data_IF_020151986501
#
_entry.id   IF_020151986501
#
_cell.length_a   1.000
_cell.length_b   1.000
_cell.length_c   1.000
_cell.angle_alpha   90.00
_cell.angle_beta   90.00
_cell.angle_gamma   90.00
#
_symmetry.space_group_name_H-M   'P 1'
#
loop_
_entity.id
_entity.type
_entity.pdbx_description
1 polymer ?
#
# COMPACT_ATOMS: atom_id res chain seq x y z
N UNK A 1 8.30 29.51 -15.88
CA UNK A 1 7.85 29.43 -14.68
C UNK A 1 6.91 28.38 -13.67
N UNK A 2 6.78 27.65 -12.88
CA UNK A 2 5.91 26.82 -12.41
C UNK A 2 5.04 27.37 -12.05
N UNK A 3 3.34 27.37 -12.30
CA UNK A 3 2.03 27.70 -11.33
C UNK A 3 1.39 26.82 -10.95
N UNK A 4 0.63 26.21 -10.06
CA UNK A 4 -0.40 24.97 -9.26
C UNK A 4 -1.45 25.71 -9.93
N UNK A 5 -1.96 24.79 -11.00
CA UNK A 5 -3.49 25.51 -11.62
C UNK A 5 -3.82 24.38 -10.85
N UNK A 6 -4.61 23.25 -10.40
CA UNK A 6 -5.17 22.60 -9.70
C UNK A 6 -4.36 21.95 -8.60
N UNK A 7 -4.77 21.73 -7.44
CA UNK A 7 -4.63 21.05 -6.15
C UNK A 7 -5.86 20.66 -4.82
N UNK A 8 -6.47 19.27 -5.04
CA UNK A 8 -7.32 18.62 -4.62
C UNK A 8 -7.38 17.58 -4.01
N UNK A 9 -8.08 17.26 -2.94
CA UNK A 9 -7.95 15.67 -2.35
C UNK A 9 -9.15 14.69 -3.38
N UNK A 10 -8.67 13.89 -4.18
CA UNK A 10 -9.73 13.08 -4.73
C UNK A 10 -9.45 11.30 -4.14
N UNK A 11 -10.46 11.50 -4.14
CA UNK A 11 -10.28 9.53 -3.45
C UNK A 11 -8.89 9.44 -2.23
N UNK A 12 -9.43 10.28 -1.21
CA UNK A 12 -8.24 10.33 -0.12
C UNK A 12 -6.79 10.56 -0.27
N UNK A 13 -6.37 11.10 -1.75
CA UNK A 13 -5.21 11.15 -2.36
C UNK A 13 -5.53 13.28 -3.19
N UNK A 14 -4.31 13.63 -2.71
CA UNK A 14 -3.98 14.96 -2.80
C UNK A 14 -3.35 14.44 -4.17
N UNK A 15 -4.28 15.26 -5.65
CA UNK A 15 -3.09 15.44 -6.55
C UNK A 15 -3.06 17.21 -7.02
N UNK A 16 -2.20 16.99 -7.88
CA UNK A 16 -1.68 18.17 -8.16
C UNK A 16 -1.18 18.15 -9.92
N UNK A 17 -1.85 19.74 -10.20
CA UNK A 17 -0.86 19.45 -11.85
C UNK A 17 -0.63 21.01 -12.21
N UNK A 18 0.52 20.79 -11.96
CA UNK A 18 1.53 22.42 -12.38
C UNK A 18 1.29 22.78 -13.57
N UNK A 19 1.38 24.33 -14.05
CA UNK A 19 1.35 24.53 -15.50
C UNK A 19 2.88 24.90 -15.33
N UNK A 20 3.63 25.09 -16.69
CA UNK A 20 4.53 25.05 -16.85
C UNK A 20 5.02 25.75 -18.19
N UNK A 21 5.16 27.17 -17.67
CA UNK A 21 5.61 27.81 -18.98
C UNK A 21 7.33 28.34 -19.10
N UNK A 22 7.48 27.86 -20.42
CA UNK A 22 8.90 27.96 -21.00
C UNK A 22 9.10 28.73 -22.27
N UNK A 23 10.03 29.30 -22.70
CA UNK A 23 10.11 29.98 -23.71
C UNK A 23 9.69 29.37 -25.33
N UNK A 24 9.82 27.80 -25.29
CA UNK A 24 10.01 26.94 -26.35
C UNK A 24 8.30 26.32 -26.52
N UNK A 25 7.61 27.04 -25.17
CA UNK A 25 5.92 26.64 -25.33
C UNK A 25 5.45 26.13 -23.09
N UNK A 26 4.30 26.03 -23.54
CA UNK A 26 3.34 25.97 -22.36
C UNK A 26 3.60 23.97 -22.27
N UNK A 27 3.68 23.40 -20.96
CA UNK A 27 3.32 22.00 -20.57
C UNK A 27 2.69 22.02 -19.34
N UNK A 28 2.57 20.85 -19.29
CA UNK A 28 1.91 20.23 -18.02
C UNK A 28 2.63 19.10 -16.94
N UNK A 29 2.62 19.41 -15.80
CA UNK A 29 3.07 18.15 -15.03
C UNK A 29 2.04 18.23 -13.59
N UNK A 30 2.18 16.27 -13.54
CA UNK A 30 0.78 15.83 -12.73
C UNK A 30 1.11 14.97 -11.41
N UNK A 31 0.65 14.98 -10.83
CA UNK A 31 1.40 14.50 -9.20
C UNK A 31 0.12 14.20 -8.35
N UNK A 32 0.33 12.96 -7.78
CA UNK A 32 -0.57 12.35 -7.12
C UNK A 32 0.64 11.78 -5.96
N UNK A 33 -0.44 11.84 -4.79
CA UNK A 33 0.31 11.56 -3.32
C UNK A 33 0.28 10.40 -3.34
N UNK A 34 1.40 9.77 -2.60
CA UNK A 34 1.07 8.14 -2.13
C UNK A 34 1.20 8.67 -0.06
N UNK A 35 0.31 7.96 0.28
CA UNK A 35 -0.21 7.98 1.80
C UNK A 35 0.72 7.21 2.58
N UNK A 36 1.19 7.80 3.68
CA UNK A 36 2.27 6.70 4.63
C UNK A 36 1.41 5.34 4.74
N UNK A 37 0.38 5.19 5.13
CA UNK A 37 -0.35 3.76 4.79
C UNK A 37 -0.30 3.06 3.33
N UNK A 38 0.52 3.67 2.66
CA UNK A 38 0.44 2.62 0.84
C UNK A 38 1.45 1.79 1.66
N UNK A 39 1.49 0.54 0.60
CA UNK A 39 2.16 -0.72 0.65
C UNK A 39 3.84 0.14 0.83
N UNK A 40 4.38 -0.77 1.95
CA UNK A 40 6.10 -0.03 2.23
C UNK A 40 7.03 0.21 1.18
N UNK A 41 6.89 -1.42 -0.10
CA UNK A 41 7.59 -1.52 -0.75
C UNK A 41 7.51 -0.13 -1.91
N UNK A 42 6.05 0.54 -1.83
CA UNK A 42 5.96 1.83 -2.38
C UNK A 42 6.46 2.93 -2.11
N UNK A 43 6.47 2.94 -0.80
CA UNK A 43 7.23 4.23 0.12
C UNK A 43 8.65 4.18 -0.05
N UNK A 44 9.29 2.87 0.29
CA UNK A 44 10.73 2.58 -0.25
C UNK A 44 11.04 3.11 -1.38
N UNK A 45 10.11 2.68 -2.55
CA UNK A 45 10.76 2.86 -4.10
C UNK A 45 10.63 4.76 -4.48
N UNK A 46 9.82 5.00 -3.84
CA UNK A 46 9.24 6.66 -4.43
C UNK A 46 10.22 7.56 -3.27
N UNK A 47 11.16 6.86 -2.59
CA UNK A 47 11.96 7.49 -1.80
C UNK A 47 13.80 7.08 -2.22
N UNK A 48 13.65 6.01 -2.90
CA UNK A 48 14.72 5.58 -3.88
C UNK A 48 14.52 6.97 -5.00
N UNK A 49 13.23 6.75 -5.86
CA UNK A 49 13.34 7.96 -7.02
C UNK A 49 13.13 7.16 -7.99
N UNK A 50 12.80 5.42 -7.91
CA UNK A 50 12.68 4.76 -8.70
C UNK A 50 11.29 4.97 -9.59
N UNK A 51 11.07 5.61 -10.43
CA UNK A 51 10.41 6.40 -11.63
C UNK A 51 9.79 4.67 -12.07
N UNK A 52 10.77 3.66 -12.84
CA UNK A 52 10.67 2.43 -13.56
C UNK A 52 9.68 1.63 -13.08
N UNK A 53 9.90 1.78 -11.10
CA UNK A 53 8.96 0.57 -10.69
C UNK A 53 7.54 1.42 -10.71
N UNK A 54 7.29 2.56 -10.27
CA UNK A 54 5.61 2.97 -10.72
C UNK A 54 5.41 2.86 -12.23
N UNK A 55 6.34 3.18 -13.01
CA UNK A 55 6.03 3.29 -14.77
C UNK A 55 5.35 1.42 -14.67
N UNK A 56 5.80 0.62 -14.22
CA UNK A 56 5.43 -0.70 -14.37
C UNK A 56 3.95 -1.50 -13.91
N UNK A 57 3.44 -0.84 -12.48
CA UNK A 57 2.25 -1.17 -11.81
C UNK A 57 1.03 -0.24 -12.58
N UNK A 58 0.47 -1.12 -12.67
CA UNK A 58 -1.28 -0.93 -13.31
C UNK A 58 -1.95 0.30 -12.81
N UNK A 59 -2.02 0.21 -11.91
CA UNK A 59 -2.52 2.01 -11.47
C UNK A 59 -1.73 3.26 -11.91
N UNK A 60 -0.63 2.99 -12.62
CA UNK A 60 -0.28 4.52 -13.33
C UNK A 60 -0.44 4.23 -15.24
N UNK A 61 -0.65 3.16 -15.87
CA UNK A 61 -0.73 3.04 -17.04
C UNK A 61 -1.12 3.78 -17.87
N UNK A 62 -2.31 5.09 -17.17
CA UNK A 62 -2.76 5.91 -18.00
C UNK A 62 -2.18 7.05 -17.76
N UNK A 63 -1.07 7.32 -16.73
CA UNK A 63 -0.15 8.45 -17.35
C UNK A 63 0.40 8.96 -18.23
N UNK A 64 -0.11 10.24 -18.44
CA UNK A 64 0.35 10.51 -20.17
C UNK A 64 1.78 10.87 -20.09
N UNK A 65 2.17 9.35 -21.06
CA UNK A 65 3.45 9.37 -21.37
C UNK A 65 4.27 8.50 -20.05
N UNK A 66 3.54 8.27 -19.18
CA UNK A 66 4.05 7.06 -18.30
C UNK A 66 4.81 8.20 -17.19
N UNK A 67 4.59 7.30 -16.00
CA UNK A 67 5.76 7.96 -14.73
C UNK A 67 7.04 8.47 -15.60
N UNK A 68 7.03 9.87 -14.65
CA UNK A 68 8.56 10.46 -14.77
C UNK A 68 9.21 11.23 -13.65
N UNK A 69 8.31 11.04 -12.65
CA UNK A 69 8.76 11.63 -10.92
C UNK A 69 8.72 10.65 -10.28
N UNK A 70 9.49 10.48 -9.28
CA UNK A 70 8.77 9.58 -8.10
C UNK A 70 9.71 10.47 -6.89
N UNK A 71 9.84 11.16 -5.92
CA UNK A 71 10.24 11.49 -4.95
C UNK A 71 9.18 12.43 -4.25
N UNK A 72 10.08 13.40 -3.21
CA UNK A 72 9.27 14.18 -2.62
C UNK A 72 9.43 15.87 -3.02
N UNK A 73 8.12 16.53 -3.03
CA UNK A 73 8.51 17.78 -4.31
C UNK A 73 8.74 18.69 -3.38
N UNK A 74 9.29 18.28 -1.99
CA UNK A 74 9.94 19.28 -0.75
C UNK A 74 8.46 20.68 -0.41
N UNK A 75 7.74 20.29 -0.99
CA UNK A 75 6.17 20.92 -0.58
C UNK A 75 5.77 20.88 0.77
N UNK A 76 5.58 20.02 1.27
CA UNK A 76 4.77 20.02 2.48
C UNK A 76 5.25 18.11 3.28
N UNK A 77 6.75 17.54 2.70
CA UNK A 77 7.42 16.31 3.23
C UNK A 77 6.75 15.23 2.81
N UNK A 78 5.64 14.99 1.97
CA UNK A 78 4.99 13.73 1.14
C UNK A 78 5.53 13.63 0.31
N UNK A 79 5.33 12.15 -0.16
CA UNK A 79 5.72 11.75 -1.11
C UNK A 79 4.74 11.28 -2.40
N UNK A 80 5.72 11.53 -3.52
CA UNK A 80 4.80 11.69 -5.03
C UNK A 80 4.97 10.98 -6.21
N UNK A 81 4.14 10.96 -6.82
CA UNK A 81 4.50 9.69 -8.32
C UNK A 81 3.64 11.11 -8.93
N UNK A 82 4.40 11.07 -10.21
CA UNK A 82 4.04 12.14 -11.52
C UNK A 82 4.43 12.08 -12.63
N UNK A 83 4.11 12.82 -13.78
CA UNK A 83 4.29 12.64 -15.38
C UNK A 83 4.08 14.25 -15.45
N UNK A 84 5.46 14.41 -16.49
CA UNK A 84 5.84 15.60 -17.75
C UNK A 84 5.30 15.16 -18.58
N UNK A 85 4.21 16.04 -19.63
CA UNK A 85 4.23 16.45 -20.68
C UNK A 85 5.10 16.75 -22.11
N UNK A 86 6.15 17.69 -21.04
CA UNK A 86 7.01 18.21 -21.89
C UNK A 86 7.72 17.08 -23.03
N UNK A 87 8.06 15.78 -22.35
CA UNK A 87 8.85 15.00 -22.68
C UNK A 87 8.23 14.08 -23.89
N UNK A 88 6.66 14.41 -23.80
CA UNK A 88 5.58 13.49 -24.84
C UNK A 88 5.24 14.87 -26.06
N UNK A 89 5.31 15.94 -26.18
CA UNK A 89 4.87 16.55 -26.86
C UNK A 89 4.92 16.73 -28.38
N UNK A 90 5.63 16.04 -28.96
CA UNK A 90 5.85 15.56 -30.34
C UNK A 90 4.44 13.88 -30.57
N UNK A 91 4.32 13.14 -29.46
CA UNK A 91 3.54 12.00 -29.59
C UNK A 91 1.83 12.25 -29.22
N UNK A 92 1.61 13.29 -28.25
CA UNK A 92 0.26 13.97 -28.57
C UNK A 92 0.11 15.66 -28.70
N UNK A 93 -0.96 15.76 -29.78
CA UNK A 93 -1.20 17.02 -30.09
C UNK A 93 -2.36 17.24 -28.76
N UNK A 94 -2.00 18.71 -28.36
CA UNK A 94 -2.84 19.14 -27.42
C UNK A 94 -3.22 19.09 -25.90
N UNK A 95 -2.55 18.39 -25.57
CA UNK A 95 -2.71 17.79 -24.05
C UNK A 95 -2.71 19.01 -23.27
N UNK A 96 -4.06 19.32 -22.68
CA UNK A 96 -4.78 20.20 -21.92
C UNK A 96 -4.32 20.06 -20.40
N UNK A 97 -5.10 21.08 -19.51
CA UNK A 97 -4.98 21.23 -17.90
C UNK A 97 -6.26 20.21 -17.71
N UNK A 98 -7.28 19.94 -18.43
CA UNK A 98 -8.19 19.05 -17.99
C UNK A 98 -7.77 17.43 -18.20
N UNK A 99 -7.41 17.43 -19.37
CA UNK A 99 -6.29 15.90 -19.76
C UNK A 99 -5.82 15.58 -18.42
N UNK A 100 -4.90 16.49 -18.18
CA UNK A 100 -4.48 15.77 -16.72
C UNK A 100 -4.95 15.70 -15.59
N UNK A 101 -5.92 16.31 -15.14
CA UNK A 101 -6.66 16.54 -14.23
C UNK A 101 -7.29 14.78 -14.12
N UNK A 102 -8.03 14.99 -15.31
CA UNK A 102 -9.03 13.56 -15.31
C UNK A 102 -8.02 12.38 -15.17
N UNK A 103 -6.95 11.85 -15.55
CA UNK A 103 -5.79 11.63 -16.10
C UNK A 103 -5.39 10.98 -14.14
N UNK A 104 -5.22 12.44 -13.46
CA UNK A 104 -4.97 12.15 -11.97
C UNK A 104 -6.11 11.28 -11.36
N UNK A 105 -7.29 11.47 -11.63
CA UNK A 105 -8.71 11.32 -10.84
C UNK A 105 -8.90 9.42 -11.01
N UNK A 106 -8.62 9.51 -12.59
CA UNK A 106 -8.53 7.72 -12.95
C UNK A 106 -7.65 7.13 -12.34
N UNK A 107 -6.16 7.69 -11.59
CA UNK A 107 -5.29 7.28 -11.46
C UNK A 107 -5.45 7.23 -9.25
N UNK A 108 -6.09 8.02 -9.28
CA UNK A 108 -6.95 7.93 -7.53
C UNK A 108 -7.40 7.21 -7.22
N UNK A 109 -8.26 7.26 -8.25
CA UNK A 109 -9.35 5.80 -8.25
C UNK A 109 -8.55 4.40 -8.28
N UNK A 110 -7.74 4.46 -9.01
CA UNK A 110 -7.46 2.82 -9.21
C UNK A 110 -6.51 3.12 -8.04
N UNK A 111 -6.15 3.63 -7.67
CA UNK A 111 -5.50 3.16 -5.96
C UNK A 111 -5.97 2.94 -4.86
N UNK A 112 -7.29 3.56 -4.84
CA UNK A 112 -8.08 3.27 -3.88
C UNK A 112 -9.17 1.87 -3.94
N UNK A 113 -8.91 1.57 -5.15
CA UNK A 113 -9.34 0.21 -5.53
C UNK A 113 -8.64 -0.63 -4.92
N UNK A 114 -7.37 -0.52 -5.44
CA UNK A 114 -6.05 -1.45 -4.96
C UNK A 114 -6.45 -1.46 -3.36
N UNK A 115 -6.44 -0.06 -2.83
CA UNK A 115 -5.97 -0.23 -1.44
C UNK A 115 -7.29 -0.58 -0.72
N UNK A 116 -8.12 -0.52 -0.97
CA UNK A 116 -9.93 -0.93 -0.94
C UNK A 116 -9.38 -3.00 -0.39
N UNK A 117 -9.00 -3.31 -2.50
CA UNK A 117 -8.96 -4.71 -2.63
C UNK A 117 -8.02 -5.37 -1.41
N UNK A 118 -6.99 -4.77 -1.36
CA UNK A 118 -5.96 -5.10 -0.43
C UNK A 118 -6.52 -4.96 1.09
N UNK A 119 -7.27 -4.13 1.68
CA UNK A 119 -7.91 -3.98 2.85
C UNK A 119 -8.52 -5.26 3.24
N UNK A 120 -9.33 -5.59 2.00
CA UNK A 120 -10.43 -6.44 2.20
C UNK A 120 -9.68 -7.77 2.55
N UNK A 121 -8.69 -8.19 1.22
CA UNK A 121 -8.28 -9.71 1.62
C UNK A 121 -7.43 -9.79 3.10
N UNK A 122 -6.87 -8.34 3.40
CA UNK A 122 -6.24 -8.29 4.92
C UNK A 122 -6.73 -8.28 6.00
N UNK A 123 -8.08 -8.32 6.20
CA UNK A 123 -9.03 -8.34 7.34
C UNK A 123 -9.69 -9.59 6.97
N UNK A 124 -9.79 -10.39 5.82
CA UNK A 124 -9.79 -12.15 5.64
C UNK A 124 -8.85 -12.82 6.42
N UNK A 125 -7.53 -12.62 6.17
CA UNK A 125 -6.47 -13.07 7.17
C UNK A 125 -6.61 -13.20 8.54
N UNK A 126 -6.88 -11.65 8.72
CA UNK A 126 -7.01 -11.61 10.35
C UNK A 126 -8.13 -12.39 11.52
N UNK A 127 -8.99 -12.68 10.00
CA UNK A 127 -10.47 -13.52 10.60
C UNK A 127 -10.34 -14.42 10.32
N UNK A 128 -9.58 -15.47 9.79
CA UNK A 128 -8.99 -16.88 9.44
C UNK A 128 -8.48 -16.78 10.62
N UNK A 129 -7.57 -16.22 10.73
CA UNK A 129 -6.28 -16.81 12.28
C UNK A 129 -7.33 -16.31 13.35
N UNK A 130 -8.34 -15.60 13.73
CA UNK A 130 -9.37 -15.70 14.80
C UNK A 130 -9.84 -16.99 14.51
N UNK A 131 -10.65 -17.64 13.74
CA UNK A 131 -11.10 -18.87 13.44
C UNK A 131 -10.02 -20.04 13.73
N UNK A 132 -9.11 -19.80 13.35
CA UNK A 132 -7.65 -21.17 13.14
C UNK A 132 -7.98 -20.86 15.06
N UNK A 133 -7.75 -19.99 15.63
CA UNK A 133 -7.53 -20.37 17.24
C UNK A 133 -9.00 -20.67 17.83
N UNK A 134 -10.07 -20.43 17.32
CA UNK A 134 -11.26 -21.12 18.09
C UNK A 134 -11.03 -22.15 18.09
N UNK A 135 -10.90 -23.07 16.47
CA UNK A 135 -11.18 -24.65 16.47
C UNK A 135 -9.67 -24.98 17.21
N UNK A 136 -8.37 -24.21 17.77
CA UNK A 136 -7.37 -24.73 18.29
C UNK A 136 -7.83 -24.87 19.69
N UNK A 137 -8.78 -23.92 20.48
CA UNK A 137 -9.02 -24.16 21.74
C UNK A 137 -10.24 -25.42 21.64
N UNK A 138 -11.35 -25.72 20.53
CA UNK A 138 -11.77 -26.90 20.75
C UNK A 138 -11.31 -28.28 20.74
N UNK A 139 -10.04 -28.41 19.89
CA UNK A 139 -9.22 -29.58 19.85
C UNK A 139 -8.20 -29.36 21.02
N UNK A 140 -8.35 -28.74 21.90
CA UNK A 140 -7.39 -28.77 23.29
C UNK A 140 -8.28 -29.00 24.18
N UNK A 141 -9.60 -28.84 24.03
CA UNK A 141 -10.67 -29.60 25.12
C UNK A 141 -10.92 -31.15 24.44
N UNK A 142 -10.41 -31.23 23.80
CA UNK A 142 -10.86 -32.77 23.38
C UNK A 142 -9.30 -34.25 23.16
N UNK A 143 -8.32 -33.18 23.79
CA UNK A 143 -7.13 -33.79 23.77
C UNK A 143 -6.13 -34.37 22.51
N UNK A 144 -6.43 -33.20 21.75
CA UNK A 144 -5.98 -33.43 20.45
C UNK A 144 -4.45 -32.81 20.07
N UNK A 145 -3.65 -32.64 20.99
CA UNK A 145 -2.41 -32.32 20.51
C UNK A 145 -2.06 -31.72 19.31
N UNK A 146 -2.18 -32.67 18.63
CA UNK A 146 -1.41 -32.67 16.73
C UNK A 146 -2.45 -31.86 16.04
N UNK A 147 -3.86 -31.46 16.32
CA UNK A 147 -4.44 -31.02 15.69
C UNK A 147 -4.42 -29.44 16.01
N UNK A 148 -4.28 -29.17 17.45
CA UNK A 148 -4.00 -27.96 18.30
C UNK A 148 -2.89 -27.23 17.38
N UNK A 149 -1.51 -28.07 17.10
CA UNK A 149 -0.20 -27.47 16.62
C UNK A 149 -0.74 -27.10 14.95
N UNK A 150 -1.61 -27.73 14.81
CA UNK A 150 -1.83 -27.05 13.30
C UNK A 150 -2.57 -26.28 12.51
N UNK A 151 -3.47 -26.03 14.15
CA UNK A 151 -4.34 -24.66 13.88
C UNK A 151 -3.60 -23.59 14.52
N UNK A 152 -2.70 -23.67 15.41
CA UNK A 152 -1.83 -22.89 15.66
C UNK A 152 -0.64 -22.01 14.80
N UNK A 153 -0.37 -23.19 13.98
CA UNK A 153 0.47 -22.79 12.75
C UNK A 153 -0.18 -22.00 11.84
N UNK A 154 -1.25 -22.22 11.48
CA UNK A 154 -2.35 -21.50 10.01
C UNK A 154 -2.40 -20.51 10.86
N UNK A 155 -2.97 -20.03 11.92
CA UNK A 155 -3.06 -19.34 13.13
C UNK A 155 -1.47 -17.61 12.71
N UNK A 156 -0.66 -18.55 13.32
CA UNK A 156 0.61 -17.93 12.75
C UNK A 156 1.04 -17.52 11.65
N UNK A 157 0.56 -18.29 10.28
CA UNK A 157 0.93 -17.69 8.78
C UNK A 157 0.10 -16.51 8.75
N UNK A 158 -1.40 -16.48 9.29
CA UNK A 158 -2.38 -15.69 9.16
C UNK A 158 -1.75 -14.33 9.40
N UNK A 159 -1.48 -14.15 10.81
CA UNK A 159 -1.07 -13.31 11.69
C UNK A 159 0.34 -12.61 11.10
N UNK A 160 1.59 -14.03 10.79
CA UNK A 160 2.66 -13.01 10.45
C UNK A 160 2.28 -12.45 8.88
N UNK A 161 1.81 -13.26 8.10
CA UNK A 161 1.27 -12.43 6.94
C UNK A 161 1.00 -10.79 6.95
N UNK A 162 -0.51 -11.10 8.34
CA UNK A 162 -0.56 -9.43 8.45
C UNK A 162 0.14 -8.66 9.05
N UNK A 163 1.44 -8.92 9.94
CA UNK A 163 2.33 -8.23 10.36
C UNK A 163 3.51 -7.22 9.12
N UNK A 164 3.94 -8.38 8.17
CA UNK A 164 4.76 -8.41 7.62
C UNK A 164 4.68 -7.28 6.86
N UNK A 165 2.86 -7.65 5.79
CA UNK A 165 2.61 -6.80 4.70
C UNK A 165 1.22 -5.92 5.38
N UNK A 166 1.17 -5.59 6.03
CA UNK A 166 0.27 -4.51 6.64
C UNK A 166 1.26 -3.29 7.46
N UNK A 167 1.59 -4.09 8.74
CA UNK A 167 2.64 -3.07 9.39
C UNK A 167 3.73 -2.76 9.37
N UNK A 168 4.70 -3.65 8.07
CA UNK A 168 5.58 -3.47 8.01
C UNK A 168 6.76 -4.07 8.53
N UNK A 169 6.22 -4.70 9.54
CA UNK A 169 7.20 -5.24 10.86
C UNK A 169 8.23 -6.13 10.16
N UNK A 170 9.44 -6.05 10.67
CA UNK A 170 10.43 -6.86 10.03
C UNK A 170 10.16 -8.28 10.63
N UNK A 171 10.54 -9.20 9.91
CA UNK A 171 10.59 -10.99 10.37
C UNK A 171 11.20 -11.12 11.62
N UNK A 172 12.31 -10.39 11.83
CA UNK A 172 13.05 -10.41 12.87
C UNK A 172 12.57 -9.77 14.60
N UNK A 173 11.15 -8.59 13.92
CA UNK A 173 10.57 -8.40 15.03
C UNK A 173 9.46 -9.11 15.43
N UNK A 174 9.34 -10.37 15.42
CA UNK A 174 8.07 -11.29 15.10
C UNK A 174 8.19 -12.46 16.26
N UNK A 175 8.27 -11.90 17.21
CA UNK A 175 8.32 -12.91 18.74
C UNK A 175 6.97 -13.43 19.31
N UNK A 176 6.17 -13.86 18.34
CA UNK A 176 4.69 -14.05 18.51
C UNK A 176 4.74 -15.46 19.40
N UNK A 177 5.28 -16.29 18.84
CA UNK A 177 5.13 -18.01 19.28
C UNK A 177 5.26 -18.44 21.29
N UNK A 178 6.53 -18.15 21.59
CA UNK A 178 6.33 -18.56 22.91
C UNK A 178 5.30 -18.12 23.39
N UNK A 179 4.47 -16.68 23.22
CA UNK A 179 3.39 -16.16 24.38
C UNK A 179 2.29 -17.04 23.74
N UNK A 180 1.95 -17.36 22.62
CA UNK A 180 0.71 -18.16 22.28
C UNK A 180 0.45 -19.36 22.70
N UNK A 181 1.61 -20.12 22.57
CA UNK A 181 1.68 -21.41 23.50
C UNK A 181 1.79 -21.62 24.70
N UNK A 182 2.08 -20.70 25.73
CA UNK A 182 1.80 -20.34 27.27
C UNK A 182 0.23 -20.12 27.18
N UNK A 183 -0.71 -19.70 26.70
CA UNK A 183 -1.62 -18.90 26.85
C UNK A 183 -2.77 -19.94 26.70
N UNK A 184 -2.60 -21.25 25.64
CA UNK A 184 -3.56 -22.28 25.65
C UNK A 184 -2.95 -23.62 26.00
N UNK A 185 -1.68 -23.52 27.07
CA UNK A 185 -0.81 -24.61 27.41
C UNK A 185 -1.04 -24.32 28.66
N UNK A 186 -1.74 -23.33 29.64
CA UNK A 186 -2.12 -22.97 30.71
C UNK A 186 -3.54 -23.53 31.62
N UNK A 187 -3.45 -25.25 31.09
CA UNK A 187 -4.40 -25.84 31.99
C UNK A 187 -3.71 -27.25 32.43
N UNK A 188 -2.56 -27.32 32.62
CA UNK A 188 -1.82 -28.52 33.28
C UNK A 188 -0.94 -27.75 33.95
N UNK A 189 -0.89 -28.22 35.52
CA UNK A 189 -0.26 -28.20 37.04
C UNK A 189 -1.16 -27.33 37.89
N UNK A 190 -2.06 -28.00 38.81
CA UNK A 190 -1.45 -28.79 39.47
C UNK A 190 -2.44 -29.60 40.61
N UNK A 191 -1.87 -30.99 40.43
CA UNK A 191 -2.17 -31.82 40.75
C UNK A 191 -2.16 -32.20 42.36
N UNK A 192 -3.51 -32.65 42.90
CA UNK A 192 -3.56 -33.73 44.06
C UNK A 192 -2.63 -33.53 44.83
N UNK A 193 -3.24 -33.11 46.33
CA UNK A 193 -2.50 -33.30 47.86
C UNK A 193 -4.02 -33.75 48.72
#
# INVERSE_FOLDING_TARGET
MKNVVYNEVVYDRRIMVCEMNMPWGKYFTGYIQLHHTDPRIWLDQVNMGNEDYFNQLYEFKEFIGGVTYAGNLHIDGEWWVGFDTASFSHMFADIDKEDCIKCLKQTAKALELRTKSVRDIKFGSLLEAVDDLAIASVFNKLGKEDKVNKELDETRKNVVMFLQEELGVAPEDIDLFPSLKTVLGEDEDDEDE
#
